data_IF_910165661672
#
_entry.id   IF_910165661672
#
_cell.length_a   1.000
_cell.length_b   1.000
_cell.length_c   1.000
_cell.angle_alpha   90.00
_cell.angle_beta   90.00
_cell.angle_gamma   90.00
#
_symmetry.space_group_name_H-M   'P 1'
#
loop_
_entity.id
_entity.type
_entity.pdbx_description
1 polymer ?
#
# COMPACT_ATOMS: atom_id res chain seq x y z
N UNK A 1 3.83 2.79 36.33
CA UNK A 1 4.62 1.78 35.35
C UNK A 1 3.93 2.73 33.56
N UNK A 2 5.09 2.92 32.74
CA UNK A 2 4.69 3.47 31.41
C UNK A 2 3.78 2.96 30.60
N UNK A 3 2.61 3.51 30.16
CA UNK A 3 2.43 2.70 29.15
C UNK A 3 3.13 3.09 27.74
N UNK A 4 2.90 1.70 26.89
CA UNK A 4 4.21 1.48 25.63
C UNK A 4 3.49 1.79 24.89
N UNK A 5 3.33 2.63 24.04
CA UNK A 5 2.59 3.14 22.76
C UNK A 5 3.22 2.50 21.87
N UNK A 6 4.18 0.99 21.95
CA UNK A 6 4.88 0.68 20.50
C UNK A 6 4.36 -0.53 20.37
N UNK A 7 2.56 -1.01 20.78
CA UNK A 7 2.23 -2.47 20.54
C UNK A 7 1.51 -1.89 18.91
N UNK A 8 2.03 -1.21 17.97
CA UNK A 8 1.37 -1.45 16.75
C UNK A 8 1.99 -2.57 16.01
N UNK A 9 0.97 -3.56 15.70
CA UNK A 9 1.26 -4.71 14.63
C UNK A 9 1.87 -6.03 14.91
N UNK A 10 2.31 -6.72 16.32
CA UNK A 10 2.81 -7.69 16.28
C UNK A 10 1.99 -8.57 17.33
N UNK A 11 0.50 -9.31 16.35
CA UNK A 11 0.06 -10.36 17.09
C UNK A 11 1.21 -11.75 16.05
N UNK A 12 1.61 -12.59 17.12
CA UNK A 12 2.35 -13.98 16.44
C UNK A 12 0.95 -14.73 16.19
N UNK A 13 1.07 -14.85 14.38
CA UNK A 13 0.06 -15.62 13.71
C UNK A 13 -0.57 -14.78 12.65
N UNK A 14 -0.20 -13.59 12.64
CA UNK A 14 -1.16 -12.92 11.64
C UNK A 14 0.23 -12.42 10.87
N UNK A 15 0.86 -13.03 9.42
CA UNK A 15 1.73 -12.54 8.60
C UNK A 15 1.57 -11.57 7.68
N UNK A 16 1.13 -10.40 8.09
CA UNK A 16 1.00 -8.79 7.65
C UNK A 16 -0.80 -8.95 7.40
N UNK A 17 -1.53 -10.25 7.33
CA UNK A 17 -2.90 -10.17 6.37
C UNK A 17 -3.38 -9.19 7.73
N UNK A 18 -3.89 -9.24 8.48
CA UNK A 18 -4.40 -8.04 9.82
C UNK A 18 -3.90 -6.58 9.17
N UNK A 19 -2.85 -6.46 8.39
CA UNK A 19 -2.49 -4.67 8.33
C UNK A 19 -3.19 -4.68 6.93
N UNK A 20 -2.72 -5.81 5.94
CA UNK A 20 -3.56 -5.49 4.66
C UNK A 20 -5.15 -4.98 4.72
N UNK A 21 -5.63 -6.17 5.93
CA UNK A 21 -7.16 -6.38 5.86
C UNK A 21 -7.77 -4.71 6.74
N UNK A 22 -6.97 -4.38 7.55
CA UNK A 22 -7.27 -2.73 8.25
C UNK A 22 -6.49 -2.02 6.64
N UNK A 23 -6.22 -2.13 5.92
CA UNK A 23 -5.96 -0.81 4.59
C UNK A 23 -7.01 -1.31 3.94
N UNK A 24 -7.22 -2.04 3.58
CA UNK A 24 -8.65 -2.63 2.72
C UNK A 24 -9.91 -2.13 3.37
N UNK A 25 -10.22 -1.80 4.17
CA UNK A 25 -11.04 -1.88 5.36
C UNK A 25 -11.15 0.12 5.28
N UNK A 26 -10.07 0.53 5.56
CA UNK A 26 -9.71 1.99 5.13
C UNK A 26 -9.93 2.39 3.55
N UNK A 27 -9.59 1.86 2.50
CA UNK A 27 -10.01 2.01 1.69
C UNK A 27 -11.57 1.90 0.90
N UNK A 28 -12.19 0.95 1.52
CA UNK A 28 -13.61 0.58 1.26
C UNK A 28 -14.48 1.87 1.91
N UNK A 29 -13.12 2.59 3.38
CA UNK A 29 -14.41 3.89 3.94
C UNK A 29 -13.97 4.89 3.06
N UNK A 30 -13.34 5.26 1.69
CA UNK A 30 -12.94 6.40 1.33
C UNK A 30 -13.75 6.65 0.28
N UNK A 31 -14.54 8.22 0.50
CA UNK A 31 -15.82 8.86 -0.21
C UNK A 31 -15.25 7.90 -1.95
N UNK A 32 -16.06 7.60 -3.19
CA UNK A 32 -16.19 7.61 -4.06
C UNK A 32 -15.10 7.61 -5.30
N UNK A 33 -14.06 6.18 -5.81
CA UNK A 33 -13.56 6.53 -6.88
C UNK A 33 -12.33 5.68 -6.99
N UNK A 34 -11.45 5.28 -6.04
CA UNK A 34 -10.65 4.45 -5.67
C UNK A 34 -10.25 2.70 -6.31
N UNK A 35 -11.73 2.36 -5.65
CA UNK A 35 -11.78 1.03 -6.19
C UNK A 35 -12.73 0.99 -7.18
N UNK A 36 -12.59 -0.04 -8.31
CA UNK A 36 -13.30 -0.67 -9.33
C UNK A 36 -14.75 -0.56 -8.82
N UNK A 37 -15.47 -0.39 -9.70
CA UNK A 37 -16.54 -0.82 -9.64
C UNK A 37 -17.17 -2.43 -9.19
N UNK A 38 -16.55 -3.34 -9.73
CA UNK A 38 -16.13 -4.57 -9.38
C UNK A 38 -16.12 -5.00 -7.97
N UNK A 39 -15.25 -4.14 -7.42
CA UNK A 39 -15.40 -4.48 -5.87
C UNK A 39 -16.35 -4.46 -4.72
N UNK A 40 -15.84 -5.39 -4.18
CA UNK A 40 -16.94 -6.15 -2.95
C UNK A 40 -16.01 -7.03 -1.71
N UNK A 41 -17.07 -7.49 -0.61
CA UNK A 41 -15.96 -8.01 0.59
C UNK A 41 -15.69 -8.96 0.08
N UNK A 42 -16.44 -9.40 -0.80
CA UNK A 42 -15.79 -11.11 -1.68
C UNK A 42 -14.47 -11.16 -1.93
N UNK A 43 -14.15 -9.83 -2.93
CA UNK A 43 -13.19 -9.62 -3.61
C UNK A 43 -11.94 -9.15 -2.53
N UNK A 44 -12.29 -8.75 -1.62
CA UNK A 44 -11.13 -7.99 -0.27
C UNK A 44 -11.17 -9.55 0.14
N UNK A 45 -11.71 -10.44 0.72
CA UNK A 45 -10.69 -11.75 0.97
C UNK A 45 -10.42 -12.44 0.32
N UNK A 46 -10.98 -12.59 -1.31
CA UNK A 46 -9.83 -13.15 -2.05
C UNK A 46 -8.44 -12.47 -2.48
N UNK A 47 -7.81 -11.27 -2.17
CA UNK A 47 -7.24 -10.72 -2.39
C UNK A 47 -5.97 -10.42 -0.96
N UNK A 48 -6.88 -11.08 0.29
CA UNK A 48 -6.20 -11.67 1.37
C UNK A 48 -5.43 -12.97 1.16
N UNK A 49 -5.74 -13.62 0.52
CA UNK A 49 -6.02 -15.42 0.34
C UNK A 49 -4.82 -15.10 -0.88
N UNK A 50 -5.26 -14.16 -1.78
CA UNK A 50 -3.87 -14.24 -2.76
C UNK A 50 -2.50 -13.13 -1.96
N UNK A 51 -2.68 -12.49 -1.19
CA UNK A 51 -1.41 -11.86 -0.84
C UNK A 51 -0.66 -12.58 0.75
N UNK A 52 -1.46 -13.98 0.71
CA UNK A 52 -0.74 -14.92 1.35
C UNK A 52 -0.11 -16.40 0.85
N UNK A 53 -0.89 -16.50 -0.43
CA UNK A 53 -0.68 -17.67 -1.37
C UNK A 53 0.62 -17.49 -2.74
N UNK A 54 0.63 -15.63 -3.05
CA UNK A 54 0.88 -15.44 -4.43
C UNK A 54 2.57 -15.95 -3.81
N UNK A 55 3.34 -15.98 -4.89
CA UNK A 55 5.04 -15.41 -5.13
C UNK A 55 5.26 -14.43 -5.30
N UNK A 56 5.12 -13.52 -6.27
CA UNK A 56 5.11 -12.25 -6.51
C UNK A 56 4.32 -11.30 -4.90
N UNK A 57 3.31 -10.95 -5.06
CA UNK A 57 2.72 -10.11 -4.10
C UNK A 57 2.31 -10.63 -2.54
N UNK A 58 3.72 -11.56 -2.07
CA UNK A 58 3.02 -12.31 -1.10
C UNK A 58 3.37 -11.38 0.19
N UNK A 59 2.31 -11.44 1.26
CA UNK A 59 3.32 -10.84 2.39
C UNK A 59 4.03 -11.52 3.09
N UNK A 60 4.51 -12.69 3.20
CA UNK A 60 5.25 -13.47 3.64
C UNK A 60 6.67 -13.22 3.17
N UNK A 61 7.13 -12.59 2.13
CA UNK A 61 8.56 -12.29 1.73
C UNK A 61 8.37 -10.46 1.58
N UNK A 62 9.61 -9.94 1.62
CA UNK A 62 10.08 -8.45 1.07
C UNK A 62 10.35 -8.26 0.23
N UNK A 63 9.68 -7.58 -0.82
CA UNK A 63 9.95 -7.19 -1.94
C UNK A 63 10.63 -6.24 -1.96
N UNK A 64 11.29 -5.86 -2.98
CA UNK A 64 12.87 -4.87 -3.52
C UNK A 64 12.20 -3.97 -4.40
N UNK A 65 12.83 -2.63 -4.47
CA UNK A 65 12.02 -1.75 -5.06
C UNK A 65 12.79 -1.94 -6.50
N UNK A 66 13.88 -3.15 -7.01
CA UNK A 66 14.03 -2.95 -8.44
C UNK A 66 13.07 -4.20 -8.76
N UNK A 67 12.57 -5.64 -7.84
CA UNK A 67 11.18 -6.21 -7.98
C UNK A 67 9.84 -5.52 -8.52
N UNK A 68 9.85 -4.54 -8.13
CA UNK A 68 8.84 -3.81 -8.52
C UNK A 68 8.89 -3.33 -10.06
N UNK A 69 10.00 -2.48 -10.08
CA UNK A 69 10.53 -1.98 -11.81
C UNK A 69 10.51 -2.87 -12.24
N UNK A 70 11.37 -4.45 -11.85
CA UNK A 70 11.39 -5.44 -13.21
C UNK A 70 9.89 -6.16 -13.19
N UNK A 71 8.92 -6.08 -12.30
CA UNK A 71 7.38 -6.65 -12.55
C UNK A 71 7.08 -6.00 -13.49
N UNK A 72 6.48 -4.68 -13.30
CA UNK A 72 5.71 -3.20 -13.87
C UNK A 72 6.38 -2.76 -14.82
N UNK A 73 7.30 -3.30 -15.03
CA UNK A 73 8.20 -2.26 -16.44
C UNK A 73 8.83 -1.03 -16.62
N UNK A 74 8.66 -0.50 -15.17
CA UNK A 74 8.26 1.40 -14.83
C UNK A 74 9.15 0.99 -13.44
N UNK A 75 10.16 1.76 -13.96
CA UNK A 75 10.65 2.47 -13.11
C UNK A 75 10.29 3.73 -11.97
N UNK A 76 9.11 4.01 -12.24
CA UNK A 76 8.11 5.15 -11.59
C UNK A 76 7.27 4.18 -10.67
N UNK A 77 7.27 2.88 -10.78
CA UNK A 77 5.97 2.43 -9.92
C UNK A 77 6.69 2.48 -8.20
N UNK A 78 7.99 2.00 -7.85
CA UNK A 78 7.64 2.08 -6.43
C UNK A 78 6.87 3.66 -5.95
N UNK A 79 7.40 4.47 -6.67
CA UNK A 79 6.79 6.23 -6.12
C UNK A 79 5.41 6.05 -6.15
N UNK A 80 4.61 5.76 -7.49
CA UNK A 80 3.19 5.44 -7.39
C UNK A 80 2.23 5.03 -6.73
N UNK A 81 3.32 3.82 -6.03
CA UNK A 81 2.61 2.75 -5.01
C UNK A 81 3.10 3.63 -4.05
N UNK A 82 3.81 4.19 -3.34
CA UNK A 82 3.84 5.24 -2.07
C UNK A 82 2.97 6.31 -2.10
N UNK A 83 2.88 6.66 -3.38
CA UNK A 83 1.77 7.89 -2.91
C UNK A 83 0.39 7.73 -2.94
N UNK A 84 0.25 6.32 -3.73
CA UNK A 84 -1.03 5.60 -3.51
C UNK A 84 -1.35 5.02 -2.39
N UNK A 85 -0.43 4.44 -1.15
CA UNK A 85 -0.61 4.46 -0.10
C UNK A 85 -0.78 5.59 0.66
N UNK A 86 0.01 6.83 0.46
CA UNK A 86 -0.10 7.88 1.44
C UNK A 86 -1.47 8.74 1.53
N UNK A 87 -1.90 7.98 -0.04
CA UNK A 87 -3.03 9.56 -0.39
C UNK A 87 -4.03 8.49 0.21
N UNK A 88 -4.44 6.86 0.86
CA UNK A 88 -5.37 6.32 1.64
C UNK A 88 -4.62 7.11 3.27
N UNK A 89 -3.53 6.55 3.69
CA UNK A 89 -3.56 6.78 5.23
C UNK A 89 -3.58 8.36 5.50
N UNK A 90 -3.11 9.17 4.75
CA UNK A 90 -3.37 10.74 4.86
C UNK A 90 -4.84 11.51 4.85
N UNK A 91 -5.50 10.72 4.59
CA UNK A 91 -7.17 10.87 4.18
C UNK A 91 -8.12 11.26 5.54
N UNK A 92 -6.99 11.18 6.43
CA UNK A 92 -8.24 10.80 7.92
C UNK A 92 -7.39 11.84 9.02
N UNK A 93 -5.99 12.30 8.92
CA UNK A 93 -5.39 12.99 9.56
C UNK A 93 -4.17 13.35 9.50
N UNK A 94 -4.87 15.02 8.63
CA UNK A 94 -4.47 16.25 8.37
C UNK A 94 -2.64 16.50 8.08
N UNK A 95 -1.55 15.52 7.91
CA UNK A 95 -0.34 15.82 7.57
C UNK A 95 -0.39 15.85 6.06
N UNK A 96 -0.31 16.87 5.62
CA UNK A 96 0.45 17.27 4.31
C UNK A 96 1.35 16.51 4.29
N UNK A 97 1.78 15.25 3.33
CA UNK A 97 3.22 15.08 3.18
C UNK A 97 3.43 15.87 2.23
N UNK A 98 4.39 16.31 2.40
CA UNK A 98 4.92 17.62 1.53
C UNK A 98 6.14 16.70 0.50
N UNK A 99 5.27 17.45 -0.56
CA UNK A 99 6.42 17.03 -2.05
C UNK A 99 6.10 16.23 -3.05
N UNK A 100 5.64 14.30 -2.73
CA UNK A 100 5.89 13.24 -3.54
C UNK A 100 4.90 13.69 -4.67
N UNK A 101 4.35 14.41 -4.66
CA UNK A 101 3.67 14.82 -5.79
C UNK A 101 5.30 15.83 -6.63
N UNK A 102 5.05 16.95 -6.46
CA UNK A 102 6.50 17.03 -7.04
C UNK A 102 8.12 16.13 -6.93
N UNK A 103 8.36 15.35 -6.02
CA UNK A 103 8.97 14.27 -6.29
C UNK A 103 8.53 13.23 -7.50
N UNK A 104 7.55 12.62 -7.54
CA UNK A 104 6.74 12.02 -8.75
C UNK A 104 7.13 12.97 -10.73
N UNK A 105 6.77 14.18 -9.87
CA UNK A 105 7.00 15.30 -11.41
C UNK A 105 8.42 15.15 -12.01
N UNK A 106 9.15 15.13 -10.61
CA UNK A 106 10.69 15.49 -10.97
C UNK A 106 11.46 14.08 -11.68
N UNK A 107 11.19 13.27 -10.82
CA UNK A 107 11.42 11.87 -11.39
C UNK A 107 11.22 11.54 -12.62
N UNK A 108 9.32 11.32 -12.86
CA UNK A 108 9.40 11.59 -14.65
C UNK A 108 10.08 12.34 -15.34
N UNK A 109 10.67 13.79 -15.08
CA UNK A 109 11.40 14.10 -15.80
C UNK A 109 12.90 14.16 -16.47
N UNK A 110 13.41 12.99 -14.85
CA UNK A 110 14.62 12.66 -15.18
C UNK A 110 14.57 11.15 -16.00
N UNK A 111 13.82 10.17 -15.89
CA UNK A 111 13.68 9.13 -16.91
C UNK A 111 13.07 9.37 -18.26
N UNK A 112 12.66 10.22 -18.77
CA UNK A 112 12.10 10.83 -19.78
C UNK A 112 13.04 11.14 -20.97
N UNK A 113 14.49 11.14 -20.13
CA UNK A 113 15.45 11.34 -20.43
C UNK A 113 16.55 10.62 -21.46
#
# INVERSE_FOLDING_TARGET
MKVNEDSWHEQPGDRGAGGLRHFLQRVESLPHGILPRWWSAIKAEECVQLALSSEWSSLTRAINKMDIVNHYKNWMMPMQLRAFGESIYSGVNGMKGNNLKAQLELENKEAGR
#
